data_IF_937662626916
#
_entry.id   IF_937662626916
#
_cell.length_a   1.000
_cell.length_b   1.000
_cell.length_c   1.000
_cell.angle_alpha   90.00
_cell.angle_beta   90.00
_cell.angle_gamma   90.00
#
_symmetry.space_group_name_H-M   'P 1'
#
loop_
_entity.id
_entity.type
_entity.pdbx_description
1 polymer ?
#
# COMPACT_ATOMS: atom_id res chain seq x y z
N UNK A 1 17.76 32.91 14.53
CA UNK A 1 18.96 32.04 13.89
C UNK A 1 18.88 30.96 13.62
N UNK A 2 17.66 30.46 12.36
CA UNK A 2 17.36 29.50 12.20
C UNK A 2 17.83 29.02 10.48
N UNK A 3 19.61 29.39 10.36
CA UNK A 3 19.84 28.96 9.22
C UNK A 3 19.79 27.49 8.58
N UNK A 4 19.98 26.63 10.07
CA UNK A 4 20.04 25.17 9.20
C UNK A 4 18.61 24.96 9.31
N UNK A 5 17.51 25.34 10.17
CA UNK A 5 16.04 25.36 9.61
C UNK A 5 15.51 25.99 8.40
N UNK A 6 15.95 26.86 7.90
CA UNK A 6 15.83 27.25 6.71
C UNK A 6 16.57 26.11 5.42
N UNK A 7 17.91 25.64 5.58
CA UNK A 7 18.31 24.77 4.94
C UNK A 7 17.77 24.03 4.57
N UNK A 8 17.30 23.07 5.85
CA UNK A 8 16.25 21.86 5.79
C UNK A 8 15.15 22.13 5.19
N UNK A 9 14.21 23.83 5.36
CA UNK A 9 12.99 23.66 4.47
C UNK A 9 13.53 23.21 3.10
N UNK A 10 14.37 24.21 2.75
CA UNK A 10 14.98 24.27 1.32
C UNK A 10 15.19 23.00 0.18
N UNK A 11 15.76 21.80 1.25
CA UNK A 11 16.08 20.98 1.04
C UNK A 11 14.86 20.02 0.96
N UNK A 12 13.61 20.14 1.69
CA UNK A 12 12.78 19.49 1.83
C UNK A 12 11.79 19.53 0.33
N UNK A 13 11.90 20.73 0.57
CA UNK A 13 11.29 21.54 -1.19
C UNK A 13 11.64 21.45 -2.43
N UNK A 14 12.98 21.31 -2.00
CA UNK A 14 13.36 20.51 -3.90
C UNK A 14 13.44 19.51 -3.53
N UNK A 15 13.99 18.36 -2.90
CA UNK A 15 13.89 16.65 -2.97
C UNK A 15 12.68 16.38 -2.46
N UNK A 16 11.75 16.54 -1.67
CA UNK A 16 10.40 16.24 -1.53
C UNK A 16 9.42 16.57 -1.87
N UNK A 17 9.21 18.02 -3.06
CA UNK A 17 8.31 18.75 -3.28
C UNK A 17 7.76 19.08 -2.16
N UNK A 18 7.84 19.25 -0.75
CA UNK A 18 6.93 19.69 0.17
C UNK A 18 6.89 21.42 -0.12
N UNK A 19 5.66 21.91 0.46
CA UNK A 19 5.56 23.53 -0.21
C UNK A 19 6.26 23.92 1.04
N UNK A 20 7.57 24.88 1.38
CA UNK A 20 8.08 25.65 2.54
C UNK A 20 6.77 25.91 3.31
N UNK A 21 5.63 26.83 2.84
CA UNK A 21 4.53 27.46 3.09
C UNK A 21 3.46 26.68 4.27
N UNK A 22 3.30 25.34 3.54
CA UNK A 22 3.08 24.42 4.30
C UNK A 22 3.39 23.65 5.70
N UNK A 23 4.63 23.92 5.87
CA UNK A 23 5.44 23.66 6.94
C UNK A 23 5.85 25.06 7.91
N UNK A 24 6.26 25.94 6.96
CA UNK A 24 5.38 27.21 8.18
C UNK A 24 4.55 27.34 9.18
N UNK A 25 3.41 27.06 8.48
CA UNK A 25 2.10 26.93 8.88
C UNK A 25 1.86 25.70 10.13
N UNK A 26 2.47 24.19 9.80
CA UNK A 26 2.85 23.55 10.71
C UNK A 26 3.43 23.99 11.52
N UNK A 27 4.51 24.55 11.37
CA UNK A 27 5.28 25.14 12.77
C UNK A 27 4.75 26.20 13.53
N UNK A 28 3.85 26.92 12.69
CA UNK A 28 3.03 27.94 14.25
C UNK A 28 2.34 27.58 14.61
N UNK A 29 1.73 26.32 13.95
CA UNK A 29 0.22 25.66 14.78
C UNK A 29 0.91 24.58 15.71
N UNK A 30 2.09 24.32 15.58
CA UNK A 30 2.83 23.88 16.62
C UNK A 30 3.60 24.06 17.93
N UNK A 31 3.59 25.70 17.48
CA UNK A 31 4.19 26.75 18.22
C UNK A 31 3.32 26.61 19.11
N UNK A 32 1.87 27.35 19.06
CA UNK A 32 0.69 27.86 19.39
C UNK A 32 0.60 26.86 20.24
N UNK A 33 0.39 25.38 19.52
CA UNK A 33 0.30 24.01 20.90
C UNK A 33 1.28 24.23 22.11
N UNK A 34 2.17 24.57 22.13
CA UNK A 34 3.80 24.66 22.87
C UNK A 34 3.22 25.81 23.90
N UNK A 35 2.74 27.05 23.51
CA UNK A 35 2.28 27.99 24.36
C UNK A 35 1.11 27.84 25.20
N UNK A 36 0.09 26.94 24.52
CA UNK A 36 -0.92 26.70 25.79
C UNK A 36 -0.36 25.60 26.25
N UNK A 37 0.78 24.86 26.65
CA UNK A 37 1.05 23.87 27.69
C UNK A 37 2.20 24.79 28.22
N UNK A 38 2.69 25.56 28.32
CA UNK A 38 3.76 26.57 28.31
C UNK A 38 3.10 27.54 29.37
N UNK A 39 2.40 28.72 29.30
CA UNK A 39 1.60 29.60 29.52
C UNK A 39 0.04 29.36 30.02
N UNK A 40 -0.62 28.20 29.97
CA UNK A 40 -1.40 27.85 30.34
C UNK A 40 -3.28 28.63 29.18
N UNK A 41 -2.37 29.20 28.36
CA UNK A 41 -3.37 29.92 27.47
C UNK A 41 -3.23 29.55 26.36
N UNK A 42 -3.97 29.86 25.11
CA UNK A 42 -3.54 30.19 23.59
C UNK A 42 -4.73 31.26 22.59
N UNK A 43 -5.18 31.37 23.70
CA UNK A 43 -6.38 32.36 22.74
C UNK A 43 -6.12 33.64 22.26
N UNK A 44 -5.13 34.39 23.63
CA UNK A 44 -4.64 35.64 23.57
C UNK A 44 -3.36 35.37 23.38
N UNK A 45 -3.08 34.15 22.39
CA UNK A 45 -1.27 34.26 22.16
C UNK A 45 -1.44 34.24 20.49
N UNK A 46 -0.51 35.33 19.95
CA UNK A 46 -0.19 35.51 18.39
C UNK A 46 1.35 35.09 18.17
N UNK A 47 1.33 34.21 17.40
CA UNK A 47 2.87 33.51 16.92
C UNK A 47 2.81 34.89 15.37
N UNK A 48 3.82 35.23 15.19
CA UNK A 48 4.57 36.02 13.98
C UNK A 48 5.85 35.54 13.44
N UNK A 49 5.71 34.75 12.26
CA UNK A 49 6.81 34.10 11.45
C UNK A 49 7.43 34.83 10.27
N UNK A 50 8.43 35.27 10.48
CA UNK A 50 9.27 35.55 9.25
C UNK A 50 9.41 34.18 7.83
N UNK A 51 8.91 34.16 7.20
CA UNK A 51 8.72 33.78 6.29
C UNK A 51 10.57 33.27 5.40
N UNK A 52 11.08 34.30 5.35
CA UNK A 52 12.56 34.74 4.97
C UNK A 52 13.27 34.58 6.24
N UNK A 53 13.39 34.46 7.15
CA UNK A 53 14.13 34.02 7.85
C UNK A 53 14.17 32.74 8.88
N UNK A 54 12.82 32.30 8.90
CA UNK A 54 12.11 31.37 10.04
C UNK A 54 12.88 31.91 11.26
N UNK A 55 12.46 33.18 11.91
CA UNK A 55 12.50 33.44 12.73
C UNK A 55 10.93 33.80 13.54
N UNK A 56 10.88 33.58 14.81
CA UNK A 56 9.54 33.94 15.11
C UNK A 56 9.65 34.57 16.22
N UNK A 57 8.41 35.20 16.58
CA UNK A 57 8.43 36.30 17.48
C UNK A 57 6.92 35.64 18.42
N UNK A 58 6.46 35.51 19.76
CA UNK A 58 5.26 36.04 20.08
C UNK A 58 4.97 36.71 21.29
N UNK A 59 3.45 36.92 20.91
CA UNK A 59 2.98 38.23 21.31
C UNK A 59 2.05 37.48 22.35
N UNK A 60 1.61 38.17 23.41
CA UNK A 60 0.07 37.98 24.07
C UNK A 60 -0.67 38.97 24.06
N UNK A 61 -1.70 39.02 23.14
CA UNK A 61 -2.24 40.10 23.23
C UNK A 61 -3.44 40.11 24.65
N UNK A 62 -3.04 41.16 25.56
CA UNK A 62 -3.41 41.37 26.84
C UNK A 62 -4.25 42.81 26.51
N UNK A 63 -5.60 43.33 27.46
CA UNK A 63 -6.39 44.19 27.69
C UNK A 63 -5.77 45.04 28.28
N UNK A 64 -5.80 46.13 28.05
CA UNK A 64 -5.25 47.38 29.17
C UNK A 64 -6.70 47.72 29.90
N UNK A 65 -5.99 47.72 31.34
CA UNK A 65 -6.94 47.58 32.46
C UNK A 65 -6.52 48.84 33.63
N UNK A 66 -7.37 49.46 34.06
CA UNK A 66 -7.07 50.33 35.27
C UNK A 66 -6.20 49.47 36.27
N UNK A 67 -6.87 48.00 37.12
CA UNK A 67 -6.19 47.24 37.94
C UNK A 67 -6.46 45.77 37.16
N UNK A 68 -5.15 45.39 37.27
CA UNK A 68 -4.86 43.87 37.05
C UNK A 68 -5.59 42.68 37.83
N UNK A 69 -6.35 41.92 37.18
CA UNK A 69 -6.61 41.25 37.96
C UNK A 69 -5.81 39.39 37.70
N UNK A 70 -6.17 39.21 36.25
CA UNK A 70 -6.01 38.24 35.67
C UNK A 70 -4.19 38.88 34.87
N UNK A 71 -2.81 38.46 35.17
CA UNK A 71 -1.93 39.33 34.40
C UNK A 71 -1.56 38.04 33.47
N UNK A 72 -2.21 37.08 32.85
CA UNK A 72 -2.41 36.29 31.90
C UNK A 72 -3.06 37.27 30.58
N UNK A 73 -4.20 37.76 30.51
CA UNK A 73 -4.86 38.10 29.77
C UNK A 73 -5.03 40.53 29.91
N UNK A 74 -4.46 40.64 30.97
CA UNK A 74 -4.83 41.94 31.23
C UNK A 74 -2.92 42.57 32.02
N UNK A 75 -3.12 43.73 31.05
CA UNK A 75 -1.99 44.48 31.85
C UNK A 75 -2.52 45.95 32.07
N UNK A 76 -1.41 46.74 32.94
CA UNK A 76 -2.10 47.77 33.58
C UNK A 76 -1.46 48.98 32.54
N UNK A 77 -2.50 49.51 32.58
CA UNK A 77 -1.88 51.33 31.54
C UNK A 77 -0.79 51.43 31.31
N UNK A 78 -0.01 51.84 33.10
CA UNK A 78 1.36 52.43 33.18
C UNK A 78 2.39 51.22 32.18
N UNK A 79 2.26 49.90 32.27
CA UNK A 79 2.92 49.37 31.75
C UNK A 79 2.63 48.93 29.84
N UNK A 80 1.56 49.02 29.97
CA UNK A 80 1.30 49.54 28.52
C UNK A 80 1.77 50.55 27.50
N UNK A 81 1.79 51.71 27.97
CA UNK A 81 2.24 52.84 27.71
C UNK A 81 3.66 52.99 27.89
N UNK A 82 4.59 51.78 28.14
CA UNK A 82 5.98 51.26 27.75
C UNK A 82 6.20 50.80 26.78
N UNK A 83 5.47 50.17 26.14
CA UNK A 83 5.30 49.41 24.91
C UNK A 83 4.66 50.68 23.72
N UNK A 84 3.63 51.11 23.93
CA UNK A 84 3.17 51.91 22.98
C UNK A 84 2.02 53.23 23.67
N UNK A 85 3.20 54.12 23.44
CA UNK A 85 2.34 55.34 24.18
C UNK A 85 1.15 56.02 23.74
N UNK A 86 0.39 55.28 22.93
CA UNK A 86 -0.91 55.55 21.95
C UNK A 86 -1.88 54.91 22.03
N UNK A 87 -1.94 53.60 23.29
CA UNK A 87 -2.83 52.60 24.23
C UNK A 87 -3.42 53.52 25.09
N UNK A 88 -4.90 53.21 25.53
CA UNK A 88 -5.67 53.45 26.20
C UNK A 88 -6.47 52.40 26.90
N UNK A 89 -6.98 52.70 27.93
CA UNK A 89 -7.72 51.44 28.85
C UNK A 89 -8.71 50.98 27.67
N UNK A 90 -9.09 49.58 27.67
CA UNK A 90 -9.97 48.54 26.75
C UNK A 90 -9.03 48.70 25.85
N UNK A 91 -7.89 49.06 25.33
CA UNK A 91 -7.09 48.86 24.17
C UNK A 91 -6.60 47.46 24.46
N UNK A 92 -6.14 46.42 23.08
CA UNK A 92 -5.32 45.28 22.97
C UNK A 92 -4.12 45.86 23.37
N UNK A 93 -3.11 45.34 24.28
CA UNK A 93 -1.52 45.60 23.99
C UNK A 93 -1.05 44.17 23.25
N UNK A 94 -0.19 44.75 22.31
CA UNK A 94 0.67 43.21 21.82
C UNK A 94 2.32 43.29 23.06
N UNK A 95 2.19 42.22 23.61
CA UNK A 95 3.61 41.79 24.64
C UNK A 95 4.17 41.18 23.91
N UNK A 96 5.37 41.48 23.95
CA UNK A 96 6.14 40.12 23.39
C UNK A 96 7.25 39.51 24.21
N UNK A 97 7.03 38.31 24.03
CA UNK A 97 6.85 37.25 25.58
C UNK A 97 8.34 36.22 24.93
N UNK A 98 9.26 36.94 25.85
CA UNK A 98 10.89 36.49 25.60
C UNK A 98 10.91 35.26 26.61
N UNK A 99 10.84 34.10 25.90
CA UNK A 99 11.71 32.73 27.03
C UNK A 99 12.34 31.82 26.49
N UNK A 100 13.89 32.07 27.14
CA UNK A 100 14.41 30.98 26.93
C UNK A 100 14.33 29.64 27.27
N UNK A 101 13.54 29.13 27.76
CA UNK A 101 12.83 27.94 28.08
C UNK A 101 11.90 27.59 26.62
N UNK A 102 11.14 28.55 26.70
CA UNK A 102 10.05 28.32 25.40
C UNK A 102 10.96 28.46 23.90
N UNK A 103 12.05 28.95 23.70
CA UNK A 103 12.46 28.91 22.68
C UNK A 103 13.44 27.33 22.64
N UNK A 104 13.94 26.74 23.38
CA UNK A 104 14.31 25.48 23.10
C UNK A 104 13.17 24.33 22.90
N UNK A 105 12.25 24.69 23.58
CA UNK A 105 10.68 24.09 23.52
C UNK A 105 10.28 23.97 22.25
N UNK A 106 10.18 25.46 21.47
CA UNK A 106 9.56 25.71 20.20
C UNK A 106 10.69 25.01 19.15
N UNK A 107 12.03 25.11 19.43
CA UNK A 107 12.90 24.55 18.51
C UNK A 107 12.68 22.75 18.40
N UNK A 108 12.62 22.56 19.35
CA UNK A 108 12.62 20.42 19.31
C UNK A 108 11.21 20.80 18.69
N UNK A 109 10.65 21.00 19.22
CA UNK A 109 9.09 20.86 18.36
C UNK A 109 8.91 20.86 16.95
N UNK A 110 9.49 22.37 16.47
CA UNK A 110 9.74 22.63 14.96
C UNK A 110 10.32 21.49 14.44
N UNK A 111 11.70 20.74 14.86
CA UNK A 111 12.53 19.54 14.13
C UNK A 111 11.44 18.52 14.59
N UNK A 112 10.86 18.21 15.35
CA UNK A 112 10.12 17.07 15.55
C UNK A 112 9.02 16.90 14.69
N UNK A 113 8.31 18.12 14.43
CA UNK A 113 7.41 18.31 13.30
C UNK A 113 7.57 17.70 11.87
N UNK A 114 8.94 18.63 11.65
CA UNK A 114 9.75 18.33 10.33
C UNK A 114 9.79 16.81 10.01
N UNK A 115 10.39 16.72 11.28
CA UNK A 115 10.91 14.99 11.31
C UNK A 115 9.30 13.55 10.48
N UNK A 116 8.26 14.77 11.40
CA UNK A 116 7.05 13.99 11.09
C UNK A 116 6.39 13.89 9.90
N UNK A 117 6.61 14.97 9.29
CA UNK A 117 6.35 15.38 7.91
C UNK A 117 6.79 14.75 6.63
N UNK A 118 8.36 14.68 6.78
CA UNK A 118 9.20 13.98 6.39
C UNK A 118 8.24 12.60 5.88
N UNK A 119 8.32 11.78 7.07
CA UNK A 119 8.15 10.62 7.28
C UNK A 119 6.34 10.37 6.70
N UNK A 120 5.60 11.17 6.74
CA UNK A 120 4.46 10.94 6.47
C UNK A 120 4.24 11.25 4.74
N UNK A 121 4.95 11.98 4.27
CA UNK A 121 5.56 12.37 2.48
C UNK A 121 6.04 11.29 1.93
N UNK A 122 7.22 10.11 2.81
CA UNK A 122 7.76 9.06 2.75
C UNK A 122 6.83 7.67 2.97
N UNK A 123 6.36 7.84 3.27
CA UNK A 123 5.02 7.02 3.86
C UNK A 123 4.00 7.01 2.39
N UNK A 124 3.77 7.96 2.19
CA UNK A 124 2.78 8.28 1.14
C UNK A 124 3.03 7.84 -0.61
N UNK A 125 4.31 8.50 -0.45
CA UNK A 125 5.16 8.09 -1.47
C UNK A 125 5.47 6.82 -2.30
N UNK A 126 5.48 5.79 -0.84
CA UNK A 126 5.97 4.51 -0.72
C UNK A 126 4.05 3.98 -1.23
N UNK A 127 2.81 4.43 -0.51
CA UNK A 127 1.88 3.94 -0.35
C UNK A 127 1.41 4.12 -2.04
N UNK A 128 1.59 5.47 -2.65
CA UNK A 128 1.37 5.35 -4.10
C UNK A 128 2.00 4.75 -4.92
N UNK A 129 3.06 4.46 -4.86
CA UNK A 129 4.03 3.36 -5.39
C UNK A 129 3.47 1.99 -5.85
N UNK A 130 3.16 1.50 -4.49
CA UNK A 130 2.60 -0.03 -4.42
C UNK A 130 1.01 0.04 -4.75
N UNK A 131 0.32 1.30 -4.46
CA UNK A 131 -1.15 1.30 -5.20
C UNK A 131 -1.05 1.26 -6.75
N UNK A 132 -0.34 1.62 -7.30
CA UNK A 132 -0.05 1.82 -8.67
C UNK A 132 0.39 0.03 -8.97
N UNK A 133 0.71 -0.71 -8.16
CA UNK A 133 0.55 -2.01 -8.52
C UNK A 133 -0.23 -3.22 -7.78
N UNK A 134 -1.21 -2.45 -7.50
CA UNK A 134 -2.39 -3.19 -7.21
C UNK A 134 -2.71 -3.96 -8.08
N UNK A 135 -3.13 -5.34 -7.71
CA UNK A 135 -3.37 -6.20 -8.79
C UNK A 135 -2.59 -6.94 -9.88
N UNK A 136 -1.26 -6.67 -9.63
CA UNK A 136 -0.48 -6.83 -10.36
C UNK A 136 1.05 -7.85 -9.04
N UNK A 137 1.40 -8.75 -10.20
CA UNK A 137 3.04 -9.03 -9.43
C UNK A 137 4.11 -8.54 -9.09
N UNK A 138 4.72 -8.70 -7.45
CA UNK A 138 6.31 -8.34 -7.43
C UNK A 138 7.20 -9.19 -6.67
N UNK A 139 8.38 -9.20 -6.85
CA UNK A 139 9.26 -10.07 -6.62
C UNK A 139 9.05 -9.35 -4.96
N UNK A 140 9.39 -10.16 -4.24
CA UNK A 140 9.37 -9.70 -2.85
C UNK A 140 11.03 -11.23 -2.18
N UNK A 141 11.48 -10.46 -0.97
CA UNK A 141 12.36 -11.17 -0.44
C UNK A 141 11.88 -11.31 1.01
N UNK A 142 11.99 -13.12 1.56
CA UNK A 142 11.51 -13.51 2.57
C UNK A 142 12.30 -12.76 3.76
N UNK A 143 12.14 -12.31 4.49
CA UNK A 143 12.62 -12.04 5.99
C UNK A 143 12.67 -12.83 6.95
N UNK A 144 11.31 -12.63 7.21
CA UNK A 144 11.18 -13.74 8.86
C UNK A 144 9.51 -14.33 8.71
N UNK A 145 9.36 -15.25 9.74
CA UNK A 145 7.87 -15.74 9.88
C UNK A 145 7.68 -14.95 11.63
N UNK A 146 6.39 -14.66 11.30
CA UNK A 146 6.23 -13.89 12.19
C UNK A 146 4.56 -14.46 12.66
N UNK A 147 4.59 -15.52 13.91
CA UNK A 147 3.69 -16.27 14.25
C UNK A 147 3.37 -17.23 12.80
N UNK A 148 1.98 -17.15 12.24
CA UNK A 148 1.85 -17.94 10.73
C UNK A 148 1.82 -16.71 9.71
N UNK A 149 2.19 -15.91 10.10
CA UNK A 149 2.22 -15.07 8.96
C UNK A 149 3.77 -14.95 8.30
N UNK A 150 4.00 -14.24 6.90
CA UNK A 150 5.38 -14.12 6.63
C UNK A 150 5.46 -12.69 6.21
N UNK A 151 6.73 -11.95 6.77
CA UNK A 151 6.94 -10.94 6.04
C UNK A 151 8.08 -10.74 5.28
N UNK A 152 7.86 -10.37 3.98
CA UNK A 152 8.40 -10.04 2.47
C UNK A 152 8.86 -8.45 2.55
N UNK A 153 9.90 -8.42 2.33
CA UNK A 153 10.74 -7.02 1.79
C UNK A 153 10.64 -7.25 0.58
N UNK A 154 9.59 -6.10 -0.24
CA UNK A 154 9.48 -5.28 -1.44
C UNK A 154 10.63 -4.59 -2.04
N UNK A 155 11.42 -4.06 -1.18
CA UNK A 155 12.38 -3.04 -1.21
C UNK A 155 12.32 -1.97 -0.40
N UNK A 156 11.26 -0.73 -0.55
CA UNK A 156 10.89 -0.01 0.28
C UNK A 156 9.84 0.02 1.09
N UNK A 157 8.94 -1.18 1.21
CA UNK A 157 7.71 -1.20 2.34
C UNK A 157 8.35 -3.21 2.85
N UNK A 158 7.96 -3.43 3.40
CA UNK A 158 7.13 -4.52 4.10
C UNK A 158 6.04 -5.56 3.76
N UNK A 159 5.83 -6.29 2.92
CA UNK A 159 4.51 -6.81 2.93
C UNK A 159 4.21 -8.09 3.27
N UNK A 160 2.78 -8.48 3.86
CA UNK A 160 2.77 -9.26 4.67
C UNK A 160 1.65 -10.32 4.13
N UNK A 161 2.49 -11.36 3.30
CA UNK A 161 2.01 -12.87 3.28
C UNK A 161 0.85 -13.33 4.79
N UNK A 162 -0.22 -13.57 4.60
CA UNK A 162 -0.87 -14.02 5.72
C UNK A 162 -1.66 -15.77 5.44
N UNK A 163 -1.75 -16.16 6.77
CA UNK A 163 -1.88 -17.91 6.85
C UNK A 163 -2.89 -18.53 5.84
N UNK A 164 -4.12 -17.60 5.36
CA UNK A 164 -4.20 -18.15 4.50
C UNK A 164 -4.19 -17.46 3.04
N UNK A 165 -3.29 -16.74 3.03
CA UNK A 165 -2.86 -16.68 1.01
C UNK A 165 -1.65 -17.50 0.77
N UNK A 166 -1.46 -18.00 2.00
CA UNK A 166 -0.21 -19.16 1.62
C UNK A 166 -0.72 -20.28 0.92
N UNK A 167 0.32 -20.67 0.26
CA UNK A 167 0.07 -22.59 -0.32
C UNK A 167 0.26 -23.72 0.53
N UNK A 168 -0.39 -24.43 1.07
CA UNK A 168 -0.36 -25.73 2.06
C UNK A 168 0.69 -25.90 1.24
N UNK A 169 1.53 -26.68 1.93
CA UNK A 169 3.10 -26.85 1.67
C UNK A 169 4.24 -26.20 0.92
N UNK A 170 4.19 -25.12 0.59
CA UNK A 170 5.09 -24.50 0.43
C UNK A 170 5.72 -23.74 1.74
N UNK A 171 7.13 -23.89 1.82
CA UNK A 171 8.39 -23.13 2.84
C UNK A 171 9.37 -22.19 2.15
N UNK A 172 9.03 -21.30 2.88
CA UNK A 172 10.43 -20.16 2.32
C UNK A 172 11.62 -20.24 3.11
N UNK A 173 12.91 -19.70 2.88
CA UNK A 173 13.91 -19.81 3.47
C UNK A 173 14.16 -18.04 3.82
N UNK A 174 14.66 -18.20 4.81
CA UNK A 174 15.18 -16.73 4.72
C UNK A 174 16.02 -16.01 3.68
N UNK A 175 15.55 -14.72 3.25
CA UNK A 175 16.22 -14.21 2.02
C UNK A 175 15.99 -15.21 0.55
N UNK A 176 14.88 -15.89 0.42
CA UNK A 176 14.38 -16.22 -0.70
C UNK A 176 13.74 -15.65 -1.35
N UNK A 177 14.10 -15.19 -2.62
CA UNK A 177 13.14 -14.44 -3.79
C UNK A 177 11.95 -15.41 -4.06
N UNK A 178 10.20 -14.46 -3.89
CA UNK A 178 9.10 -15.08 -4.51
C UNK A 178 8.79 -14.15 -5.21
N UNK A 179 7.55 -14.73 -6.31
CA UNK A 179 6.71 -13.78 -6.81
C UNK A 179 5.62 -13.69 -6.21
N UNK A 180 4.52 -12.80 -5.88
CA UNK A 180 4.02 -12.12 -5.22
C UNK A 180 2.42 -11.49 -5.58
N UNK A 181 1.45 -11.98 -5.66
CA UNK A 181 0.10 -10.73 -6.28
C UNK A 181 0.05 -10.17 -5.28
N UNK A 182 -0.03 -8.61 -5.36
CA UNK A 182 -0.95 -7.67 -4.73
C UNK A 182 -2.13 -7.83 -4.66
N UNK A 183 -2.79 -8.07 -3.27
CA UNK A 183 -4.17 -8.19 -3.47
C UNK A 183 -4.96 -6.83 -2.84
N UNK A 184 -4.03 -6.05 -2.14
CA UNK A 184 -4.63 -5.02 -1.54
C UNK A 184 -3.31 -3.99 -0.98
N UNK A 185 -3.65 -2.64 -1.21
CA UNK A 185 -2.74 -2.01 -0.78
C UNK A 185 -3.59 -0.83 0.35
N UNK A 186 -3.54 -1.16 1.61
CA UNK A 186 -3.79 0.09 2.93
C UNK A 186 -3.43 1.19 3.22
N UNK A 187 -3.70 2.33 3.46
CA UNK A 187 -3.10 3.37 4.10
C UNK A 187 -3.28 3.28 5.71
N UNK A 188 -2.40 3.27 6.25
CA UNK A 188 -2.62 2.97 8.00
C UNK A 188 -1.86 4.19 8.55
N UNK A 189 -1.98 4.37 10.01
CA UNK A 189 -1.67 5.78 10.60
C UNK A 189 0.34 4.81 10.50
N UNK A 190 0.66 4.22 10.42
CA UNK A 190 1.84 3.22 10.80
C UNK A 190 2.68 3.41 9.23
N UNK A 191 2.25 3.77 8.50
CA UNK A 191 2.28 3.27 6.88
C UNK A 191 1.31 2.38 5.92
N UNK A 192 1.74 2.28 4.83
CA UNK A 192 0.95 1.02 3.91
C UNK A 192 1.46 -0.04 4.40
N UNK A 193 0.07 -0.47 4.36
CA UNK A 193 -0.03 -1.86 4.72
C UNK A 193 -0.13 -2.73 3.52
N UNK A 194 0.56 -3.98 2.72
CA UNK A 194 0.51 -4.30 1.43
C UNK A 194 0.59 -5.92 1.63
N UNK A 195 -0.79 -6.31 1.55
CA UNK A 195 -1.26 -7.75 0.92
C UNK A 195 -0.90 -8.21 0.03
N UNK A 196 -0.22 -9.52 0.06
CA UNK A 196 0.04 -10.43 -0.85
C UNK A 196 -0.34 -11.76 -0.73
N UNK A 197 -0.48 -12.28 -2.08
CA UNK A 197 -0.81 -13.99 -1.92
C UNK A 197 0.17 -14.39 -3.10
N UNK A 198 -0.26 -15.80 -2.11
CA UNK A 198 0.21 -16.63 -3.35
C UNK A 198 -0.83 -17.80 -3.97
N UNK A 199 -1.93 -17.98 -3.13
CA UNK A 199 -3.30 -18.86 -3.84
C UNK A 199 -4.05 -18.38 -4.61
N UNK A 200 -4.12 -16.52 -4.92
CA UNK A 200 -4.45 -15.82 -5.60
C UNK A 200 -4.62 -16.64 -7.30
N UNK A 201 -5.89 -16.96 -8.37
CA UNK A 201 -5.75 -17.62 -9.31
C UNK A 201 -5.19 -16.33 -10.00
N UNK A 202 -5.30 -15.10 -10.29
CA UNK A 202 -4.66 -13.78 -10.65
C UNK A 202 -3.03 -14.13 -10.90
N UNK A 203 -2.40 -14.43 -9.98
CA UNK A 203 -0.98 -14.71 -9.96
C UNK A 203 -0.50 -15.68 -10.91
N UNK A 204 -1.45 -15.94 -11.22
CA UNK A 204 -0.89 -17.39 -12.65
C UNK A 204 -1.32 -16.62 -13.75
N UNK A 205 -2.24 -15.83 -14.00
CA UNK A 205 -2.35 -15.09 -14.96
C UNK A 205 -1.45 -14.17 -15.47
N UNK A 206 -0.77 -13.42 -14.17
CA UNK A 206 0.05 -12.53 -14.12
C UNK A 206 1.43 -13.20 -15.01
N UNK A 207 1.74 -14.57 -14.02
CA UNK A 207 3.11 -15.52 -14.00
C UNK A 207 2.87 -15.50 -15.75
N UNK A 208 1.87 -16.12 -16.70
CA UNK A 208 1.93 -16.03 -17.77
C UNK A 208 1.85 -14.64 -18.74
N UNK A 209 1.63 -14.01 -18.21
CA UNK A 209 1.67 -12.42 -18.99
C UNK A 209 3.32 -11.89 -18.63
N UNK A 210 4.08 -12.85 -18.08
CA UNK A 210 5.67 -12.14 -17.59
C UNK A 210 6.07 -13.22 -18.48
N UNK A 211 5.69 -14.60 -19.01
CA UNK A 211 6.57 -15.47 -19.45
C UNK A 211 6.29 -15.53 -21.10
N UNK A 212 5.00 -15.13 -21.28
CA UNK A 212 4.64 -14.99 -22.74
C UNK A 212 4.32 -14.01 -23.39
N UNK A 213 4.78 -13.77 -24.42
CA UNK A 213 5.04 -12.63 -24.99
C UNK A 213 3.09 -12.09 -25.88
N UNK A 214 2.44 -13.26 -26.39
CA UNK A 214 1.61 -13.43 -27.09
C UNK A 214 0.24 -12.75 -26.16
N UNK A 215 0.60 -13.27 -24.93
CA UNK A 215 -0.62 -13.15 -23.65
C UNK A 215 -0.21 -11.83 -23.26
N UNK A 216 0.96 -11.24 -23.37
CA UNK A 216 1.28 -9.99 -23.08
C UNK A 216 0.77 -8.64 -23.51
N UNK A 217 0.66 -9.23 -25.05
CA UNK A 217 0.31 -7.82 -26.28
C UNK A 217 -1.18 -8.52 -26.44
N UNK A 218 -1.85 -9.37 -25.92
CA UNK A 218 -3.18 -9.43 -26.09
C UNK A 218 -3.66 -10.56 -27.43
N UNK A 219 -2.48 -11.04 -27.96
CA UNK A 219 -2.85 -12.10 -29.38
C UNK A 219 -3.63 -12.85 -28.40
N UNK A 220 -3.11 -13.48 -27.30
CA UNK A 220 -4.10 -14.62 -26.86
C UNK A 220 -4.72 -14.02 -25.41
N UNK A 221 -5.45 -14.19 -25.06
CA UNK A 221 -6.11 -14.26 -23.86
C UNK A 221 -6.41 -15.04 -22.89
N UNK A 222 -6.23 -15.25 -21.57
CA UNK A 222 -6.58 -16.03 -20.77
C UNK A 222 -8.09 -15.44 -20.39
N UNK A 223 -9.24 -16.56 -20.89
CA UNK A 223 -10.10 -16.02 -20.24
C UNK A 223 -10.77 -16.85 -19.21
N UNK A 224 -10.63 -17.65 -18.58
CA UNK A 224 -10.71 -18.16 -17.52
C UNK A 224 -9.86 -18.97 -16.89
N UNK A 225 -9.62 -19.50 -15.19
CA UNK A 225 -8.42 -19.47 -14.75
C UNK A 225 -9.47 -20.59 -13.58
N UNK A 226 -8.99 -21.78 -12.99
CA UNK A 226 -10.24 -22.86 -12.09
C UNK A 226 -8.49 -23.31 -11.19
N UNK A 227 -8.26 -22.46 -10.08
CA UNK A 227 -6.92 -23.06 -9.32
C UNK A 227 -7.37 -23.42 -8.58
N UNK A 228 -6.89 -24.56 -7.59
CA UNK A 228 -6.04 -25.52 -6.88
C UNK A 228 -5.15 -25.19 -6.09
N UNK A 229 -4.72 -23.93 -5.33
CA UNK A 229 -3.55 -23.16 -5.21
C UNK A 229 -2.67 -24.90 -4.53
N UNK A 230 -1.16 -24.97 -5.29
CA UNK A 230 -0.35 -25.79 -4.53
C UNK A 230 -0.62 -27.29 -5.11
N UNK A 231 -1.74 -27.33 -5.83
CA UNK A 231 -2.18 -28.72 -6.58
C UNK A 231 -2.15 -28.30 -7.96
N UNK A 232 -3.32 -28.26 -8.68
CA UNK A 232 -3.23 -27.68 -9.91
C UNK A 232 -4.08 -26.76 -10.09
N UNK A 233 -3.92 -26.26 -11.56
CA UNK A 233 -4.69 -24.88 -12.14
C UNK A 233 -5.11 -25.32 -13.33
N UNK A 234 -6.42 -25.14 -14.16
CA UNK A 234 -6.45 -25.21 -15.18
C UNK A 234 -6.84 -23.66 -15.59
N UNK A 235 -6.60 -23.51 -16.90
CA UNK A 235 -6.36 -22.26 -17.97
C UNK A 235 -6.56 -22.75 -19.11
N UNK A 236 -8.09 -22.10 -19.30
CA UNK A 236 -9.04 -21.51 -20.91
C UNK A 236 -8.17 -20.61 -21.34
N UNK A 237 -7.88 -20.62 -22.64
CA UNK A 237 -7.00 -19.59 -23.35
C UNK A 237 -7.92 -19.54 -25.41
N UNK A 238 -7.54 -18.24 -25.47
CA UNK A 238 -8.05 -18.26 -26.50
C UNK A 238 -7.28 -17.09 -27.61
N UNK A 239 -6.58 -17.30 -28.18
CA UNK A 239 -6.40 -16.15 -29.48
C UNK A 239 -7.20 -15.49 -29.96
N UNK A 240 -7.24 -14.40 -30.65
CA UNK A 240 -7.19 -13.22 -31.25
C UNK A 240 -6.73 -13.16 -32.48
N UNK A 241 -6.02 -13.28 -33.02
CA UNK A 241 -5.25 -14.02 -34.70
C UNK A 241 -5.61 -15.91 -34.76
N UNK A 242 -6.43 -16.31 -35.81
CA UNK A 242 -6.16 -17.06 -35.89
C UNK A 242 -5.30 -18.14 -36.45
N UNK A 243 -4.07 -17.44 -36.99
CA UNK A 243 -2.54 -17.80 -37.41
C UNK A 243 -1.80 -18.62 -36.00
N UNK A 244 -2.65 -17.96 -34.70
CA UNK A 244 -1.93 -18.16 -33.36
C UNK A 244 -2.96 -19.21 -32.59
N UNK A 245 -1.96 -20.42 -32.60
CA UNK A 245 -2.49 -21.50 -31.24
C UNK A 245 -1.87 -20.95 -30.11
N UNK A 246 -3.08 -20.88 -29.24
CA UNK A 246 -3.05 -20.29 -27.69
C UNK A 246 -2.39 -21.36 -27.13
N UNK A 247 -3.00 -22.64 -27.46
CA UNK A 247 -2.35 -23.23 -26.20
C UNK A 247 -0.94 -23.52 -26.41
N UNK A 248 -0.44 -23.80 -27.92
CA UNK A 248 0.78 -23.44 -27.96
C UNK A 248 1.91 -22.86 -27.78
N UNK A 249 0.92 -21.24 -27.79
CA UNK A 249 2.05 -20.12 -27.15
C UNK A 249 2.51 -20.20 -25.90
N UNK A 250 1.82 -20.62 -24.93
CA UNK A 250 1.58 -20.73 -23.59
C UNK A 250 2.27 -21.78 -23.40
N UNK A 251 2.19 -23.38 -23.96
CA UNK A 251 3.21 -24.20 -23.48
C UNK A 251 4.65 -23.91 -23.84
N UNK A 252 4.81 -23.44 -25.00
CA UNK A 252 6.34 -22.71 -25.93
C UNK A 252 7.25 -25.22 -26.08
N UNK A 253 7.87 -24.09 -26.79
CA UNK A 253 9.06 -24.99 -27.64
C UNK A 253 9.09 -26.59 -26.21
N UNK A 254 8.73 -27.65 -25.81
CA UNK A 254 9.35 -29.16 -25.48
C UNK A 254 8.61 -28.27 -23.70
N UNK A 255 7.31 -27.42 -23.49
CA UNK A 255 6.87 -26.94 -22.58
C UNK A 255 7.72 -26.12 -21.89
N UNK A 256 8.40 -25.46 -22.54
CA UNK A 256 9.59 -24.74 -21.74
C UNK A 256 8.58 -22.96 -20.96
N UNK A 257 7.78 -22.68 -21.61
CA UNK A 257 7.08 -21.26 -20.63
C UNK A 257 6.36 -21.59 -19.54
N UNK A 258 5.52 -23.47 -20.11
CA UNK A 258 4.68 -23.53 -19.07
C UNK A 258 5.53 -24.03 -17.71
N UNK A 259 6.45 -24.50 -17.88
CA UNK A 259 7.70 -25.36 -17.08
C UNK A 259 8.43 -24.24 -16.22
N UNK A 260 8.12 -22.60 -16.52
CA UNK A 260 8.54 -21.75 -15.83
C UNK A 260 8.33 -21.68 -14.85
N UNK A 261 6.84 -21.24 -15.43
CA UNK A 261 5.45 -21.18 -14.53
C UNK A 261 5.48 -22.41 -12.93
N UNK A 262 5.39 -23.32 -13.92
CA UNK A 262 5.00 -24.52 -13.18
C UNK A 262 6.52 -24.75 -11.97
N UNK A 263 7.73 -24.07 -12.22
CA UNK A 263 8.86 -24.09 -11.22
C UNK A 263 8.62 -22.83 -10.14
N UNK A 264 7.97 -21.74 -10.72
CA UNK A 264 7.88 -20.23 -10.13
C UNK A 264 6.60 -20.96 -8.59
N UNK A 265 6.13 -21.88 -9.38
CA UNK A 265 4.54 -22.34 -8.06
C UNK A 265 5.03 -23.40 -7.61
N UNK A 266 6.22 -24.10 -7.56
CA UNK A 266 7.17 -25.35 -6.79
C UNK A 266 5.97 -26.59 -7.24
N UNK A 267 5.96 -26.85 -8.67
CA UNK A 267 5.09 -28.10 -9.08
C UNK A 267 3.69 -27.67 -9.30
N UNK A 268 3.42 -26.81 -8.72
CA UNK A 268 1.35 -26.66 -8.80
C UNK A 268 1.40 -27.30 -10.73
N UNK A 269 0.83 -27.94 -10.78
CA UNK A 269 0.13 -28.59 -12.39
C UNK A 269 -0.66 -27.97 -12.98
N UNK A 270 -0.08 -27.56 -14.36
CA UNK A 270 -0.79 -26.41 -15.29
C UNK A 270 -1.66 -27.31 -15.81
N UNK A 271 -2.95 -27.23 -16.73
CA UNK A 271 -3.35 -27.94 -17.22
C UNK A 271 -3.98 -26.67 -18.52
N UNK A 272 -3.56 -26.10 -20.07
CA UNK A 272 -4.04 -24.56 -20.79
C UNK A 272 -4.99 -25.80 -21.39
N UNK A 273 -6.25 -25.47 -21.79
CA UNK A 273 -7.12 -25.69 -22.39
C UNK A 273 -7.73 -24.60 -23.38
N UNK A 274 -8.34 -24.76 -25.04
CA UNK A 274 -8.68 -24.08 -25.83
C UNK A 274 -9.86 -23.67 -25.21
N UNK A 275 -10.35 -22.10 -24.95
CA UNK A 275 -12.07 -21.56 -24.43
C UNK A 275 -12.74 -21.56 -25.71
N UNK A 276 -13.70 -21.81 -25.80
CA UNK A 276 -14.72 -22.08 -26.96
C UNK A 276 -16.00 -21.49 -25.77
N UNK A 277 -16.45 -20.78 -26.92
CA UNK A 277 -18.31 -20.00 -26.93
C UNK A 277 -19.39 -21.23 -26.77
N UNK A 278 -19.01 -22.31 -27.17
CA UNK A 278 -20.07 -23.14 -26.86
C UNK A 278 -19.66 -24.00 -25.45
N UNK A 279 -20.85 -23.83 -24.65
CA UNK A 279 -20.38 -24.10 -23.43
C UNK A 279 -19.99 -25.85 -23.44
N UNK A 280 -21.07 -27.02 -24.69
CA UNK A 280 -20.20 -28.34 -24.44
C UNK A 280 -18.90 -28.68 -25.21
N UNK A 281 -18.20 -27.41 -26.00
CA UNK A 281 -16.94 -27.86 -26.59
C UNK A 281 -16.19 -27.49 -25.39
N UNK A 282 -16.44 -26.31 -24.21
CA UNK A 282 -15.65 -25.62 -22.99
C UNK A 282 -15.45 -26.90 -22.27
N UNK A 283 -16.62 -27.41 -22.15
CA UNK A 283 -16.70 -28.51 -20.74
C UNK A 283 -15.76 -30.27 -21.27
N UNK A 284 -16.14 -30.12 -22.54
CA UNK A 284 -15.40 -31.53 -23.31
C UNK A 284 -13.59 -31.10 -22.93
N UNK A 285 -12.90 -29.94 -23.57
CA UNK A 285 -11.75 -29.75 -23.56
C UNK A 285 -11.53 -29.16 -22.04
N UNK A 286 -12.57 -28.79 -20.92
CA UNK A 286 -12.02 -28.90 -19.71
C UNK A 286 -11.52 -30.16 -18.81
N UNK A 287 -12.49 -31.41 -19.82
CA UNK A 287 -12.43 -32.74 -18.86
C UNK A 287 -11.91 -33.75 -19.47
N UNK A 288 -11.02 -32.96 -20.77
CA UNK A 288 -9.66 -34.14 -21.74
C UNK A 288 -8.61 -34.31 -20.26
N UNK A 289 -8.22 -35.14 -20.14
CA UNK A 289 -8.13 -36.76 -21.33
C UNK A 289 -9.63 -37.19 -21.38
N UNK A 290 -10.53 -37.07 -20.38
CA UNK A 290 -11.23 -38.18 -20.49
C UNK A 290 -12.64 -38.03 -21.48
N UNK A 291 -12.90 -39.07 -22.04
CA UNK A 291 -13.91 -39.30 -22.89
C UNK A 291 -15.07 -38.50 -22.95
N UNK A 292 -16.36 -37.59 -22.71
CA UNK A 292 -17.44 -37.18 -22.65
C UNK A 292 -18.12 -38.06 -23.35
N UNK A 293 -19.08 -38.74 -23.13
CA UNK A 293 -20.10 -39.58 -24.17
C UNK A 293 -21.55 -39.00 -24.17
N UNK A 294 -21.99 -38.17 -23.22
CA UNK A 294 -22.91 -37.65 -23.58
C UNK A 294 -22.96 -36.27 -22.06
N UNK A 295 -23.07 -35.00 -23.01
CA UNK A 295 -23.32 -33.72 -22.03
C UNK A 295 -24.65 -33.23 -22.51
N UNK A 296 -25.45 -32.99 -21.00
CA UNK A 296 -27.04 -32.85 -21.02
C UNK A 296 -26.60 -31.02 -20.66
N UNK A 297 -26.96 -30.53 -21.23
CA UNK A 297 -26.79 -28.87 -20.81
C UNK A 297 -28.14 -28.56 -20.02
N UNK A 298 -28.25 -28.53 -18.80
CA UNK A 298 -29.29 -27.88 -18.10
C UNK A 298 -28.60 -26.24 -18.67
N UNK A 299 -29.88 -25.40 -19.26
CA UNK A 299 -29.74 -23.96 -19.21
C UNK A 299 -29.32 -23.40 -17.97
N UNK A 300 -28.11 -23.33 -17.55
CA UNK A 300 -27.84 -22.48 -16.39
C UNK A 300 -27.37 -20.87 -16.63
N UNK A 301 -28.25 -19.86 -15.76
CA UNK A 301 -27.67 -18.49 -15.94
C UNK A 301 -26.54 -17.68 -16.12
N UNK A 302 -25.57 -18.68 -15.80
CA UNK A 302 -23.73 -18.14 -15.16
C UNK A 302 -22.90 -19.51 -15.88
N UNK A 303 -22.50 -18.94 -17.09
CA UNK A 303 -21.42 -19.61 -17.61
C UNK A 303 -20.48 -20.21 -17.18
N UNK A 304 -19.59 -18.47 -16.22
CA UNK A 304 -18.43 -18.95 -15.92
C UNK A 304 -18.40 -20.00 -14.66
N UNK A 305 -19.96 -19.65 -13.50
CA UNK A 305 -19.93 -20.61 -12.21
C UNK A 305 -20.07 -22.10 -12.73
N UNK A 306 -20.50 -22.53 -13.80
CA UNK A 306 -20.32 -24.10 -14.60
C UNK A 306 -18.97 -24.52 -14.42
N UNK A 307 -18.13 -23.33 -15.36
CA UNK A 307 -17.06 -23.63 -15.50
C UNK A 307 -15.85 -24.00 -13.81
N UNK A 308 -16.17 -23.50 -13.36
CA UNK A 308 -15.54 -23.47 -12.37
C UNK A 308 -15.93 -24.79 -11.39
N UNK A 309 -17.47 -24.92 -11.26
CA UNK A 309 -17.57 -26.07 -10.67
C UNK A 309 -17.52 -27.42 -11.78
N UNK A 310 -17.45 -27.70 -12.24
CA UNK A 310 -16.96 -28.91 -13.53
C UNK A 310 -15.32 -28.92 -13.29
N UNK A 311 -14.52 -27.75 -13.47
CA UNK A 311 -13.57 -28.27 -12.84
C UNK A 311 -13.14 -28.50 -11.42
N UNK A 312 -13.33 -27.60 -10.60
CA UNK A 312 -13.60 -28.16 -9.29
C UNK A 312 -14.06 -29.70 -9.32
N UNK A 313 -14.59 -29.91 -9.53
CA UNK A 313 -15.17 -31.67 -9.84
C UNK A 313 -14.23 -32.54 -9.76
N UNK A 314 -13.96 -32.33 -11.15
CA UNK A 314 -12.81 -33.14 -11.84
C UNK A 314 -11.35 -33.30 -10.86
N UNK A 315 -11.17 -31.56 -10.78
CA UNK A 315 -10.15 -31.42 -9.39
C UNK A 315 -10.34 -32.40 -8.24
N UNK A 316 -11.23 -32.58 -7.72
CA UNK A 316 -11.52 -33.25 -6.83
C UNK A 316 -11.74 -34.88 -6.83
N UNK A 317 -12.17 -35.55 -8.17
CA UNK A 317 -12.39 -37.22 -8.79
C UNK A 317 -10.87 -37.33 -8.49
N UNK A 318 -9.99 -36.62 -8.84
CA UNK A 318 -8.45 -36.95 -9.19
C UNK A 318 -8.09 -37.04 -8.49
N UNK A 319 -8.76 -36.24 -6.63
CA UNK A 319 -7.62 -36.49 -5.59
C UNK A 319 -8.22 -37.68 -5.13
N UNK A 320 -9.65 -38.34 -5.06
CA UNK A 320 -10.51 -39.33 -4.50
C UNK A 320 -10.12 -40.90 -4.91
N UNK A 321 -9.30 -40.71 -6.31
CA UNK A 321 -8.65 -41.66 -7.27
C UNK A 321 -7.23 -41.68 -6.47
N UNK A 322 -6.53 -41.00 -6.47
CA UNK A 322 -5.28 -40.76 -5.60
C UNK A 322 -5.15 -41.58 -4.18
N UNK A 323 -6.67 -41.13 -3.06
CA UNK A 323 -6.45 -41.60 -2.41
C UNK A 323 -6.88 -43.19 -1.84
N UNK A 324 -7.29 -43.65 -2.84
CA UNK A 324 -7.39 -45.48 -3.04
C UNK A 324 -6.44 -45.98 -3.23
N UNK A 325 -5.80 -45.16 -4.76
CA UNK A 325 -4.01 -46.35 -4.77
C UNK A 325 -3.05 -45.93 -3.72
N UNK A 326 -3.50 -45.18 -2.39
CA UNK A 326 -2.67 -45.20 -1.66
C UNK A 326 -3.03 -45.62 -0.19
N UNK A 327 -3.97 -47.05 -0.16
CA UNK A 327 -4.25 -47.93 0.83
C UNK A 327 -3.37 -48.80 0.81
N UNK A 328 -2.45 -49.39 1.92
CA UNK A 328 -1.24 -50.30 1.66
C UNK A 328 -2.03 -51.80 1.92
N UNK A 329 -1.51 -52.51 1.08
CA UNK A 329 -1.74 -54.19 1.04
C UNK A 329 -1.52 -54.70 2.56
#
# INVERSE_FOLDING_TARGET
MNTELLEALDILEKEKNISKDVMLEAIENSLLSACKNHFGTSDNIKIVMDRNTCDYSVYAEREVVEEVFDPAIEISLEDAEKINPALHIGDIAQVELHSKEFGRIATQNAKNLILQKIREEERKAVFDQYFEKEKDIVTGIVQRYIGKNISVNLGKADAILTENEQVKGEHFEPTERIKLYIVEVKNTPKGPKILVSRTHPELVKRLFESEVAEVKDGTVEIKSIAREAGSRTKMAVWSNDPNVDPVGACVGMNGARVNAVVKELRGEKIDIINWDENPALLIENALSPAKVILLWLIRMRRLQELLFLIISFHLQSVKKDRMQDLQPV
#
